data_IF_286315007909
#
_entry.id   IF_286315007909
#
_cell.length_a   1.000
_cell.length_b   1.000
_cell.length_c   1.000
_cell.angle_alpha   90.00
_cell.angle_beta   90.00
_cell.angle_gamma   90.00
#
_symmetry.space_group_name_H-M   'P 1'
#
loop_
_entity.id
_entity.type
_entity.pdbx_description
1 polymer ?
#
# COMPACT_ATOMS: atom_id res chain seq x y z
N UNK A 1 4.04 -15.98 83.60
CA UNK A 1 4.13 -16.31 81.74
C UNK A 1 5.04 -16.81 81.08
N UNK A 2 5.18 -18.14 80.64
CA UNK A 2 6.84 -18.22 80.57
C UNK A 2 6.97 -18.52 78.89
N UNK A 3 8.27 -18.20 78.94
CA UNK A 3 8.97 -18.46 77.42
C UNK A 3 9.41 -19.73 77.06
N UNK A 4 8.71 -19.80 75.60
CA UNK A 4 9.20 -20.94 75.06
C UNK A 4 10.18 -21.02 74.27
N UNK A 5 11.01 -21.97 74.89
CA UNK A 5 12.58 -22.00 73.39
C UNK A 5 12.11 -22.80 72.94
N UNK A 6 12.26 -21.97 71.37
CA UNK A 6 12.34 -23.23 70.20
C UNK A 6 13.37 -23.61 69.88
N UNK A 7 13.98 -24.67 69.81
CA UNK A 7 14.43 -25.44 69.71
C UNK A 7 14.73 -25.43 67.99
N UNK A 8 16.13 -25.35 66.83
CA UNK A 8 15.85 -25.90 65.18
C UNK A 8 16.76 -26.74 65.50
N UNK A 9 16.23 -27.91 65.28
CA UNK A 9 16.99 -29.11 65.03
C UNK A 9 17.14 -28.83 62.82
N UNK A 10 18.46 -28.81 62.59
CA UNK A 10 18.55 -29.10 61.18
C UNK A 10 19.43 -30.35 61.38
N UNK A 11 18.55 -31.42 60.59
CA UNK A 11 18.79 -32.57 60.22
C UNK A 11 19.72 -32.77 59.02
N UNK A 12 21.48 -32.73 59.20
CA UNK A 12 22.19 -32.57 57.97
C UNK A 12 22.03 -33.84 57.04
N UNK A 13 21.36 -34.86 56.93
CA UNK A 13 20.60 -36.47 56.18
C UNK A 13 19.92 -35.79 54.89
N UNK A 14 19.62 -35.01 54.74
CA UNK A 14 18.90 -34.28 53.30
C UNK A 14 20.01 -35.25 52.05
N UNK A 15 19.87 -35.47 51.55
CA UNK A 15 20.88 -36.12 50.10
C UNK A 15 20.83 -34.64 49.19
N UNK A 16 22.02 -33.92 48.81
CA UNK A 16 22.54 -32.82 48.43
C UNK A 16 21.80 -32.66 47.28
N UNK A 17 21.36 -31.24 46.94
CA UNK A 17 20.39 -31.28 45.44
C UNK A 17 21.00 -31.79 44.57
N UNK A 18 20.51 -32.51 43.27
CA UNK A 18 20.74 -33.12 42.06
C UNK A 18 21.96 -32.55 41.69
N UNK A 19 23.03 -33.25 41.27
CA UNK A 19 24.50 -32.69 40.82
C UNK A 19 23.97 -32.69 39.16
N UNK A 20 24.62 -31.51 39.27
CA UNK A 20 24.38 -31.33 37.16
C UNK A 20 24.58 -32.22 35.92
N UNK A 21 25.48 -33.76 36.72
CA UNK A 21 25.06 -34.87 35.69
C UNK A 21 24.35 -36.01 36.01
N UNK A 22 23.13 -35.55 37.25
CA UNK A 22 21.66 -35.96 36.56
C UNK A 22 20.63 -35.35 35.73
N UNK A 23 20.98 -34.18 35.02
CA UNK A 23 20.25 -34.18 34.08
C UNK A 23 20.76 -34.56 32.57
N UNK A 24 20.27 -35.78 32.85
CA UNK A 24 20.28 -37.12 31.60
C UNK A 24 20.28 -37.26 30.39
N UNK A 25 21.74 -37.19 29.91
CA UNK A 25 21.60 -36.85 28.37
C UNK A 25 20.70 -37.18 27.82
N UNK A 26 19.79 -37.99 27.88
CA UNK A 26 18.66 -39.01 27.44
C UNK A 26 17.52 -37.77 27.65
N UNK A 27 17.38 -37.02 28.63
CA UNK A 27 16.32 -36.00 28.33
C UNK A 27 17.02 -34.99 27.59
N UNK A 28 18.15 -34.57 27.45
CA UNK A 28 18.66 -33.47 26.50
C UNK A 28 18.35 -34.05 24.78
N UNK A 29 18.60 -35.09 25.03
CA UNK A 29 18.69 -36.00 23.45
C UNK A 29 17.08 -36.06 23.13
N UNK A 30 16.56 -36.72 24.12
CA UNK A 30 14.69 -36.51 23.94
C UNK A 30 14.01 -35.13 23.86
N UNK A 31 14.94 -33.57 24.30
CA UNK A 31 14.39 -32.31 23.92
C UNK A 31 15.15 -32.30 22.48
N UNK A 32 16.26 -32.50 22.00
CA UNK A 32 17.08 -32.43 21.03
C UNK A 32 16.76 -33.61 19.64
N UNK A 33 15.57 -34.50 19.55
CA UNK A 33 15.26 -35.67 19.36
C UNK A 33 13.60 -35.62 19.43
N UNK A 34 12.73 -34.37 19.72
CA UNK A 34 11.54 -34.30 18.97
C UNK A 34 11.56 -34.55 17.93
N UNK A 35 10.82 -35.25 16.88
CA UNK A 35 11.13 -35.22 16.01
C UNK A 35 10.26 -34.14 14.90
N UNK A 36 11.43 -33.57 14.45
CA UNK A 36 11.07 -31.89 13.99
C UNK A 36 9.95 -32.65 13.00
N UNK A 37 9.52 -33.12 11.90
CA UNK A 37 8.91 -33.82 11.50
C UNK A 37 7.69 -34.71 12.46
N UNK A 38 6.73 -33.91 13.50
CA UNK A 38 5.40 -33.60 13.52
C UNK A 38 4.86 -33.87 12.36
N UNK A 39 3.80 -34.60 12.40
CA UNK A 39 3.26 -34.95 11.02
C UNK A 39 2.08 -33.73 10.53
N UNK A 40 3.19 -33.65 9.10
CA UNK A 40 3.16 -32.12 8.41
C UNK A 40 1.53 -32.12 8.05
N UNK A 41 0.56 -31.20 8.61
CA UNK A 41 -0.46 -30.67 8.59
C UNK A 41 -0.68 -30.00 7.19
N UNK A 42 -1.91 -30.08 6.47
CA UNK A 42 -1.63 -29.67 4.86
C UNK A 42 -1.61 -28.32 5.44
N UNK A 43 -2.50 -27.60 6.91
CA UNK A 43 -2.41 -26.59 7.09
C UNK A 43 -1.30 -25.36 7.11
N UNK A 44 -0.37 -26.37 7.90
CA UNK A 44 1.69 -25.73 8.11
C UNK A 44 2.29 -25.64 6.60
N UNK A 45 1.82 -26.64 5.53
CA UNK A 45 2.57 -26.46 4.63
C UNK A 45 1.74 -25.06 3.85
N UNK A 46 0.68 -24.48 4.05
CA UNK A 46 -0.31 -23.72 3.74
C UNK A 46 0.48 -22.49 4.28
N UNK A 47 0.37 -22.46 5.09
CA UNK A 47 1.14 -21.34 6.67
C UNK A 47 2.47 -20.78 5.49
N UNK A 48 3.37 -22.09 5.46
CA UNK A 48 4.81 -21.86 5.10
C UNK A 48 5.04 -21.35 3.50
N UNK A 49 4.16 -21.61 3.09
CA UNK A 49 4.07 -21.08 1.77
C UNK A 49 3.38 -19.88 1.92
N UNK A 50 2.14 -19.32 2.30
CA UNK A 50 2.12 -17.96 2.37
C UNK A 50 3.00 -17.26 3.26
N UNK A 51 3.63 -17.46 4.69
CA UNK A 51 4.67 -16.58 5.06
C UNK A 51 5.74 -16.66 4.06
N UNK A 52 6.14 -17.38 3.12
CA UNK A 52 7.19 -17.13 2.20
C UNK A 52 7.07 -16.40 0.98
N UNK A 53 5.79 -16.09 0.63
CA UNK A 53 5.79 -15.44 -0.26
C UNK A 53 5.15 -13.88 0.14
N UNK A 54 4.56 -13.81 1.65
CA UNK A 54 4.57 -12.31 2.09
C UNK A 54 5.60 -11.89 2.82
N UNK A 55 6.93 -12.68 2.94
CA UNK A 55 8.15 -12.70 2.92
C UNK A 55 9.23 -12.20 1.81
N UNK A 56 8.86 -12.34 0.90
CA UNK A 56 9.55 -12.39 -0.52
C UNK A 56 9.25 -10.18 -0.84
N UNK A 57 8.00 -10.65 -1.12
CA UNK A 57 6.95 -9.02 -1.12
C UNK A 57 7.68 -7.77 -0.18
N UNK A 58 7.80 -8.55 1.10
CA UNK A 58 7.59 -7.54 2.11
C UNK A 58 9.26 -6.94 1.59
N UNK A 59 10.49 -8.42 1.24
CA UNK A 59 11.76 -7.75 0.97
C UNK A 59 11.83 -6.73 -0.23
N UNK A 60 11.31 -7.29 -1.16
CA UNK A 60 11.45 -6.15 -2.29
C UNK A 60 10.91 -4.45 -1.99
N UNK A 61 9.69 -5.02 -1.17
CA UNK A 61 9.40 -3.44 -0.82
C UNK A 61 10.50 -2.63 0.21
N UNK A 62 11.01 -3.40 1.19
CA UNK A 62 12.37 -2.63 2.31
C UNK A 62 13.21 -2.65 1.32
N UNK A 63 13.82 -3.46 0.07
CA UNK A 63 14.54 -2.75 -0.58
C UNK A 63 14.43 -1.30 -1.91
N UNK A 64 13.24 -1.38 -2.06
CA UNK A 64 12.79 0.13 -2.63
C UNK A 64 12.48 0.98 -1.89
N UNK A 65 12.56 1.07 -0.69
CA UNK A 65 12.80 2.11 1.06
C UNK A 65 14.17 2.17 0.78
N UNK A 66 14.97 0.76 1.10
CA UNK A 66 16.74 1.29 0.84
C UNK A 66 16.80 2.32 -0.17
N UNK A 67 16.64 1.96 -1.38
CA UNK A 67 16.53 2.95 -2.44
C UNK A 67 16.54 4.28 -2.30
N UNK A 68 15.54 4.22 -2.20
CA UNK A 68 14.77 5.89 -1.92
C UNK A 68 15.68 6.72 -0.52
N UNK A 69 15.63 5.91 0.19
CA UNK A 69 16.39 6.68 1.54
C UNK A 69 18.12 6.21 0.89
N UNK A 70 19.09 5.73 0.24
CA UNK A 70 20.09 6.09 0.05
C UNK A 70 20.25 7.02 -0.71
N UNK A 71 19.26 7.29 -2.03
CA UNK A 71 19.03 8.38 -2.58
C UNK A 71 18.92 9.54 -1.71
N UNK A 72 18.04 9.57 -0.73
CA UNK A 72 17.93 10.83 0.13
C UNK A 72 19.31 11.29 0.90
N UNK A 73 19.92 10.23 1.67
CA UNK A 73 21.28 10.54 2.34
C UNK A 73 22.26 10.78 1.32
N UNK A 74 22.70 10.32 0.18
CA UNK A 74 23.84 10.78 -0.87
C UNK A 74 22.99 11.63 -2.23
N UNK A 75 21.77 12.19 -2.14
CA UNK A 75 21.94 12.77 -2.97
C UNK A 75 22.16 14.27 -3.24
N UNK A 76 22.61 14.22 -3.63
CA UNK A 76 23.54 16.11 -4.02
C UNK A 76 22.06 17.14 -4.05
N UNK A 77 21.67 18.11 -2.85
CA UNK A 77 20.89 18.80 -2.77
C UNK A 77 20.65 19.70 -3.94
N UNK A 78 19.74 20.31 -4.66
CA UNK A 78 20.41 21.54 -5.51
C UNK A 78 20.04 22.71 -5.35
N UNK A 79 19.48 22.83 -3.87
CA UNK A 79 19.20 24.04 -2.88
C UNK A 79 18.83 24.12 -1.90
N UNK A 80 18.29 25.27 -0.92
CA UNK A 80 17.88 24.95 0.16
C UNK A 80 16.16 24.53 -0.07
N UNK A 81 15.25 24.41 1.21
CA UNK A 81 14.00 23.72 1.02
C UNK A 81 13.70 24.98 -0.01
N UNK A 82 12.61 24.66 -1.02
CA UNK A 82 12.06 25.31 -1.68
C UNK A 82 10.23 25.50 -1.60
N UNK A 83 9.71 26.97 -0.65
CA UNK A 83 8.52 26.49 -0.89
C UNK A 83 7.78 28.15 -1.90
N UNK A 84 7.10 26.50 -2.27
CA UNK A 84 6.03 26.60 -3.12
C UNK A 84 4.51 27.08 -2.75
N UNK A 85 3.54 27.86 -2.90
CA UNK A 85 1.94 28.02 -2.78
C UNK A 85 1.56 27.34 -0.86
N UNK A 86 3.04 27.34 -0.17
CA UNK A 86 2.94 27.56 1.27
C UNK A 86 2.98 25.53 1.72
N UNK A 87 3.95 25.34 0.48
CA UNK A 87 4.46 23.62 1.14
C UNK A 87 6.18 23.88 0.43
N UNK A 88 6.55 23.23 1.27
CA UNK A 88 7.89 22.80 1.02
C UNK A 88 8.28 21.52 0.57
N UNK A 89 8.97 21.64 -0.29
CA UNK A 89 9.69 20.41 -0.71
C UNK A 89 11.34 20.66 -1.06
N UNK A 90 11.88 19.22 -0.76
CA UNK A 90 13.23 19.13 -1.14
C UNK A 90 14.22 18.61 -2.69
N UNK A 91 14.57 19.70 -3.30
CA UNK A 91 15.41 19.42 -4.27
C UNK A 91 16.55 18.83 -4.37
N UNK A 92 16.20 17.25 -4.80
CA UNK A 92 17.27 16.35 -5.17
C UNK A 92 17.70 16.16 -6.68
N UNK A 93 19.37 16.36 -6.93
CA UNK A 93 19.57 16.25 -8.17
C UNK A 93 19.61 14.77 -8.24
N UNK A 94 19.01 13.70 -9.22
CA UNK A 94 20.01 12.63 -10.23
C UNK A 94 20.85 12.80 -10.95
N UNK A 95 21.77 12.21 -11.04
CA UNK A 95 22.49 11.55 -11.98
C UNK A 95 21.95 10.37 -12.97
N UNK A 96 20.73 9.53 -12.52
CA UNK A 96 21.07 8.86 -13.42
C UNK A 96 19.82 9.33 -14.38
N UNK A 97 19.53 7.93 -15.23
CA UNK A 97 18.68 8.34 -16.66
C UNK A 97 17.59 8.31 -16.38
N UNK A 98 16.88 8.33 -14.65
CA UNK A 98 15.37 8.01 -14.70
C UNK A 98 14.88 9.20 -14.60
N UNK A 99 13.65 9.30 -15.53
CA UNK A 99 12.64 10.74 -15.33
C UNK A 99 12.78 11.23 -13.37
N UNK A 100 12.22 12.35 -13.60
CA UNK A 100 11.91 13.11 -12.43
C UNK A 100 10.98 12.34 -11.66
N UNK A 101 10.88 12.36 -10.17
CA UNK A 101 9.73 11.88 -9.82
C UNK A 101 9.74 12.80 -8.21
N UNK A 102 8.22 12.46 -7.86
CA UNK A 102 8.64 12.42 -6.49
C UNK A 102 7.97 12.00 -5.38
N UNK A 103 8.28 12.14 -4.18
CA UNK A 103 7.49 11.13 -3.28
C UNK A 103 8.24 11.52 -1.98
N UNK A 104 6.83 11.46 -0.97
CA UNK A 104 6.44 12.66 0.09
C UNK A 104 6.61 13.75 -0.24
N UNK A 105 7.61 14.51 0.75
CA UNK A 105 7.79 15.91 0.17
C UNK A 105 8.94 15.99 -0.74
N UNK A 106 9.36 15.09 -0.87
CA UNK A 106 10.86 14.95 -2.11
C UNK A 106 10.47 15.50 -3.16
N UNK A 107 10.97 16.12 -3.86
CA UNK A 107 11.06 16.28 -5.50
C UNK A 107 12.33 16.13 -6.27
N UNK A 108 12.25 14.65 -6.99
CA UNK A 108 13.89 14.35 -7.18
C UNK A 108 13.74 14.86 -8.83
N UNK A 109 14.87 15.69 -9.30
CA UNK A 109 14.52 15.98 -10.66
C UNK A 109 15.95 15.33 -11.19
N UNK A 110 15.78 15.03 -12.24
CA UNK A 110 16.68 14.61 -13.71
C UNK A 110 17.84 15.88 -13.88
N UNK A 111 19.02 15.71 -13.96
CA UNK A 111 19.70 16.74 -14.48
C UNK A 111 19.54 17.37 -16.24
N UNK A 112 18.39 16.48 -16.64
CA UNK A 112 18.06 16.90 -17.77
C UNK A 112 16.64 17.71 -17.78
N UNK A 113 16.28 17.51 -17.14
CA UNK A 113 14.65 18.30 -16.79
C UNK A 113 14.75 19.40 -16.17
N UNK A 114 16.03 19.48 -15.47
CA UNK A 114 16.48 20.76 -14.91
C UNK A 114 16.81 21.74 -15.59
N UNK A 115 17.04 21.64 -16.92
CA UNK A 115 17.41 22.65 -18.09
C UNK A 115 16.20 22.85 -18.61
N UNK A 116 15.48 22.31 -19.55
CA UNK A 116 14.35 21.45 -20.45
C UNK A 116 13.10 21.23 -19.13
N UNK A 117 12.14 22.44 -19.81
CA UNK A 117 10.81 22.34 -19.30
C UNK A 117 10.55 22.12 -17.65
N UNK A 118 11.25 22.76 -17.20
CA UNK A 118 11.49 22.55 -15.51
C UNK A 118 9.72 22.83 -15.17
N UNK A 119 9.12 24.20 -15.19
CA UNK A 119 7.76 24.46 -14.90
C UNK A 119 6.85 23.08 -14.86
N UNK A 120 6.88 23.00 -16.04
CA UNK A 120 5.48 21.59 -16.35
C UNK A 120 5.71 20.47 -15.03
N UNK A 121 7.26 20.15 -15.62
CA UNK A 121 7.37 19.06 -14.73
C UNK A 121 7.66 18.78 -13.01
N UNK A 122 8.12 20.38 -12.40
CA UNK A 122 7.55 20.44 -11.31
C UNK A 122 6.31 20.78 -11.01
N UNK A 123 5.58 21.42 -11.97
CA UNK A 123 4.09 22.08 -11.43
C UNK A 123 3.70 20.29 -11.48
N UNK A 124 4.02 19.38 -12.48
CA UNK A 124 3.51 17.96 -11.94
C UNK A 124 3.37 17.42 -10.41
N UNK A 125 4.73 17.22 -10.36
CA UNK A 125 5.22 16.25 -9.52
C UNK A 125 4.92 17.10 -7.96
N UNK A 126 4.49 18.24 -8.27
CA UNK A 126 4.05 19.15 -6.96
C UNK A 126 2.52 18.99 -6.08
N UNK A 127 1.47 18.44 -7.80
CA UNK A 127 0.42 17.76 -7.47
C UNK A 127 0.40 16.51 -6.76
N UNK A 128 1.36 15.61 -6.67
CA UNK A 128 1.37 14.43 -5.93
C UNK A 128 2.09 14.56 -5.00
N UNK A 129 2.88 15.34 -4.84
CA UNK A 129 3.02 15.74 -3.46
C UNK A 129 1.61 16.55 -2.41
N UNK A 130 1.23 17.14 -3.11
CA UNK A 130 0.25 17.84 -2.45
C UNK A 130 -1.02 16.92 -2.41
N UNK A 131 -1.59 15.88 -3.24
CA UNK A 131 -2.07 14.84 -3.27
C UNK A 131 -2.05 13.76 -2.24
N UNK A 132 -0.70 13.32 -1.74
CA UNK A 132 -0.37 12.29 -0.98
C UNK A 132 0.01 10.89 -1.77
N UNK A 133 -0.22 11.37 -3.28
CA UNK A 133 0.11 9.80 -4.09
C UNK A 133 1.27 9.03 -3.39
N UNK A 134 2.12 9.38 -3.30
CA UNK A 134 2.77 8.30 -2.73
C UNK A 134 2.28 7.85 -1.73
N UNK A 135 1.60 8.11 -0.60
CA UNK A 135 1.25 7.55 0.70
C UNK A 135 -0.18 6.52 0.28
N UNK A 136 -0.69 6.73 -0.90
CA UNK A 136 -1.90 6.09 -1.51
C UNK A 136 -1.23 4.87 -1.84
N UNK A 137 0.27 4.69 -2.67
CA UNK A 137 0.90 3.54 -3.20
C UNK A 137 1.64 2.45 -2.31
N UNK A 138 2.16 3.64 -1.09
CA UNK A 138 2.69 2.95 0.18
C UNK A 138 1.67 1.91 0.95
N UNK A 139 0.25 2.30 0.85
CA UNK A 139 -0.86 2.16 1.28
C UNK A 139 -1.33 0.37 0.48
N UNK A 140 -1.18 0.54 -0.40
CA UNK A 140 -1.40 -0.38 -1.64
C UNK A 140 -0.18 -1.54 -1.57
N UNK A 141 1.14 -1.67 -1.22
CA UNK A 141 2.17 -2.26 -0.72
C UNK A 141 2.17 -2.80 -0.16
N UNK A 142 1.21 -2.76 1.03
CA UNK A 142 1.15 -3.10 2.78
C UNK A 142 0.33 -4.22 2.18
N UNK A 143 -1.07 -3.67 1.65
CA UNK A 143 -1.90 -4.61 1.36
C UNK A 143 -1.37 -6.17 0.40
N UNK A 144 -0.55 -5.56 -0.75
CA UNK A 144 0.12 -6.39 -1.28
C UNK A 144 0.95 -7.57 -0.81
N UNK A 145 1.58 -6.59 0.51
CA UNK A 145 2.11 -8.09 1.24
C UNK A 145 1.42 -8.93 1.96
N UNK A 146 0.09 -8.80 2.78
CA UNK A 146 -0.81 -9.47 2.90
C UNK A 146 -1.87 -10.64 1.94
N UNK A 147 -1.91 -9.57 0.64
CA UNK A 147 -2.98 -10.52 -0.41
C UNK A 147 -2.01 -10.50 -1.55
N UNK A 148 -0.62 -10.64 -1.43
CA UNK A 148 0.63 -11.40 -2.51
C UNK A 148 0.13 -11.92 -3.70
N UNK A 149 -0.71 -13.11 -2.88
CA UNK A 149 -1.22 -13.94 -4.31
C UNK A 149 -2.42 -13.72 -5.06
N UNK A 150 -3.13 -12.28 -4.66
CA UNK A 150 -4.00 -12.14 -5.30
C UNK A 150 -4.08 -10.87 -6.43
N UNK A 151 -4.10 -11.18 -7.97
CA UNK A 151 -3.78 -10.15 -8.85
C UNK A 151 -4.90 -9.47 -9.08
N UNK A 152 -5.33 -9.43 -8.62
CA UNK A 152 -6.63 -8.00 -8.51
C UNK A 152 -6.12 -6.83 -7.47
N UNK A 153 -4.69 -7.14 -6.88
CA UNK A 153 -4.25 -5.93 -5.78
C UNK A 153 -3.28 -5.08 -6.78
N UNK A 154 -2.82 -6.12 -7.58
CA UNK A 154 -1.69 -5.43 -8.86
C UNK A 154 -2.48 -4.86 -9.56
N UNK A 155 -3.26 -5.08 -10.57
CA UNK A 155 -4.30 -4.14 -11.22
C UNK A 155 -5.39 -3.47 -10.63
N UNK A 156 -5.70 -3.42 -9.43
CA UNK A 156 -6.04 -2.16 -8.74
C UNK A 156 -4.91 -1.09 -8.60
N UNK A 157 -3.35 -1.00 -7.86
CA UNK A 157 -2.01 -0.72 -7.79
C UNK A 157 -2.13 0.34 -9.42
N UNK A 158 -2.08 -0.58 -10.18
CA UNK A 158 -1.81 0.31 -11.64
C UNK A 158 -3.10 1.08 -11.78
N UNK A 159 -4.14 1.05 -11.32
CA UNK A 159 -5.37 1.35 -11.97
C UNK A 159 -5.34 3.17 -11.27
N UNK A 160 -4.92 2.82 -10.07
CA UNK A 160 -4.72 3.72 -9.21
C UNK A 160 -3.50 4.95 -9.42
N UNK A 161 -2.41 4.36 -9.87
CA UNK A 161 -1.52 4.98 -10.25
C UNK A 161 -1.72 5.49 -11.61
N UNK A 162 -2.57 5.46 -12.61
CA UNK A 162 -2.95 6.10 -13.72
C UNK A 162 -4.23 6.73 -13.46
N UNK A 163 -4.67 7.04 -12.14
CA UNK A 163 -5.47 7.94 -11.70
C UNK A 163 -4.99 9.14 -10.94
N UNK A 164 -3.65 8.89 -10.86
CA UNK A 164 -3.20 9.88 -9.83
C UNK A 164 -2.42 10.78 -11.30
N UNK A 165 -1.77 10.20 -12.39
CA UNK A 165 -1.11 10.80 -13.44
C UNK A 165 -2.29 11.82 -14.00
N UNK A 166 -3.62 11.32 -13.86
CA UNK A 166 -5.06 11.72 -14.75
C UNK A 166 -5.47 13.14 -13.81
N UNK A 167 -5.21 12.65 -12.44
CA UNK A 167 -5.59 13.98 -11.52
C UNK A 167 -4.48 15.03 -11.88
N UNK A 168 -2.73 14.54 -12.23
CA UNK A 168 -2.02 15.94 -12.15
C UNK A 168 -1.92 16.61 -13.28
N UNK A 169 -2.23 15.62 -14.21
CA UNK A 169 -2.51 16.00 -15.76
C UNK A 169 -3.47 17.05 -15.58
N UNK A 170 -4.97 16.74 -15.56
CA UNK A 170 -5.98 17.32 -15.38
C UNK A 170 -5.76 19.38 -14.11
N UNK A 171 -4.94 19.28 -13.42
CA UNK A 171 -4.56 20.09 -12.59
C UNK A 171 -3.74 21.43 -13.57
N UNK A 172 -2.43 20.36 -14.14
CA UNK A 172 -1.47 21.29 -14.95
C UNK A 172 -1.90 21.51 -15.99
N UNK A 173 -2.71 20.85 -16.86
CA UNK A 173 -3.00 21.22 -18.11
C UNK A 173 -4.47 22.16 -17.96
N UNK A 174 -5.15 22.81 -16.99
CA UNK A 174 -5.89 23.86 -17.03
C UNK A 174 -6.08 24.99 -17.80
N UNK A 175 -4.98 25.17 -17.65
CA UNK A 175 -4.70 26.76 -18.73
C UNK A 175 -4.61 26.25 -20.44
N UNK A 176 -3.65 25.45 -20.37
CA UNK A 176 -2.83 25.25 -21.77
C UNK A 176 -2.45 23.78 -21.61
N UNK A 177 -4.27 23.18 -22.12
CA UNK A 177 -4.20 21.44 -22.50
C UNK A 177 -3.53 21.23 -23.60
N UNK A 178 -3.58 21.82 -25.19
CA UNK A 178 -2.74 21.09 -25.85
C UNK A 178 -0.84 21.55 -25.78
N UNK A 179 -0.53 22.90 -25.57
CA UNK A 179 1.02 23.15 -25.00
C UNK A 179 1.69 21.73 -23.76
N UNK A 180 0.40 21.25 -22.85
CA UNK A 180 0.81 20.64 -22.07
C UNK A 180 1.36 19.05 -22.81
N UNK A 181 0.03 18.34 -23.60
CA UNK A 181 -0.02 17.63 -24.33
C UNK A 181 1.16 17.65 -25.32
N UNK A 182 1.40 18.33 -25.96
CA UNK A 182 2.72 18.56 -26.85
C UNK A 182 4.05 18.27 -26.04
N UNK A 183 3.86 18.84 -24.81
CA UNK A 183 5.32 18.57 -23.62
C UNK A 183 4.84 17.36 -23.71
N UNK A 184 4.37 16.95 -23.09
CA UNK A 184 4.19 14.88 -22.26
C UNK A 184 4.57 14.47 -23.41
N UNK A 185 4.04 14.55 -24.60
CA UNK A 185 4.63 13.79 -25.94
C UNK A 185 5.82 13.83 -26.11
N UNK A 186 5.97 15.04 -26.26
CA UNK A 186 7.72 14.92 -26.07
C UNK A 186 8.48 14.71 -25.37
N UNK A 187 8.68 14.58 -24.31
CA UNK A 187 9.03 14.39 -22.56
C UNK A 187 8.83 12.86 -22.65
N UNK A 188 8.05 11.74 -23.16
CA UNK A 188 7.82 10.77 -23.06
C UNK A 188 8.82 9.94 -24.50
N UNK A 189 8.99 10.68 -25.51
CA UNK A 189 9.60 9.80 -26.84
C UNK A 189 10.88 10.11 -26.10
N UNK A 190 11.44 11.30 -25.67
CA UNK A 190 12.80 11.50 -24.85
C UNK A 190 13.67 10.63 -23.62
N UNK A 191 12.55 9.89 -23.21
CA UNK A 191 12.91 9.17 -22.04
C UNK A 191 13.12 7.84 -21.88
N UNK A 192 11.99 7.78 -23.48
CA UNK A 192 11.59 6.46 -24.14
C UNK A 192 12.85 5.80 -25.01
N UNK A 193 13.56 6.47 -25.23
CA UNK A 193 14.64 6.46 -26.34
C UNK A 193 15.73 5.70 -26.62
N UNK A 194 16.04 5.35 -25.27
CA UNK A 194 17.03 4.80 -24.65
C UNK A 194 16.67 3.38 -24.36
N UNK A 195 15.54 2.85 -24.49
CA UNK A 195 15.24 1.15 -23.70
C UNK A 195 14.86 0.42 -24.47
N UNK A 196 15.38 -0.40 -25.27
CA UNK A 196 14.74 -1.34 -25.95
C UNK A 196 13.85 -2.38 -25.75
N UNK A 197 13.60 -2.33 -24.24
CA UNK A 197 12.54 -3.03 -23.92
C UNK A 197 11.91 -2.96 -22.49
N UNK A 198 10.48 -2.22 -23.24
CA UNK A 198 9.12 -2.48 -22.28
C UNK A 198 8.47 -1.34 -22.67
N UNK A 199 8.19 -1.02 -23.92
CA UNK A 199 7.33 0.20 -24.41
C UNK A 199 5.39 -0.01 -24.21
N UNK A 200 5.66 -1.04 -25.14
CA UNK A 200 4.11 -1.94 -25.01
C UNK A 200 3.10 -0.65 -23.98
N UNK A 201 3.67 -0.77 -22.90
CA UNK A 201 2.35 -0.41 -21.90
C UNK A 201 2.85 1.24 -21.50
N UNK A 202 3.76 1.59 -21.84
CA UNK A 202 3.87 2.92 -21.58
C UNK A 202 3.54 4.06 -22.68
N UNK A 203 3.49 3.30 -23.87
CA UNK A 203 2.46 4.07 -24.88
C UNK A 203 1.22 3.57 -24.49
N UNK A 204 0.58 2.67 -24.43
CA UNK A 204 -0.70 3.00 -24.01
C UNK A 204 -1.37 3.65 -23.09
N UNK A 205 -0.50 4.03 -21.87
CA UNK A 205 -0.59 4.93 -20.52
C UNK A 205 -0.36 6.13 -21.37
N UNK A 206 0.60 6.89 -22.18
CA UNK A 206 0.83 8.05 -22.55
C UNK A 206 -0.33 8.65 -23.47
N UNK A 207 -1.20 7.38 -24.45
CA UNK A 207 -2.06 7.71 -24.64
C UNK A 207 -3.53 8.28 -24.30
N UNK A 208 -3.62 7.15 -23.00
CA UNK A 208 -4.57 7.40 -21.91
C UNK A 208 -4.79 8.95 -21.56
N UNK A 209 -3.48 9.07 -20.89
CA UNK A 209 -3.33 10.34 -20.03
C UNK A 209 -3.69 11.83 -21.32
N UNK A 210 -2.96 11.35 -23.34
CA UNK A 210 -3.09 12.55 -23.15
C UNK A 210 -4.78 12.95 -23.66
N UNK A 211 -5.36 11.68 -24.44
CA UNK A 211 -7.11 11.35 -24.02
C UNK A 211 -7.48 12.45 -23.21
N UNK A 212 -7.16 11.86 -22.06
CA UNK A 212 -8.26 12.46 -20.53
C UNK A 212 -7.92 14.06 -20.52
N UNK A 213 -6.65 14.56 -20.78
CA UNK A 213 -6.41 15.96 -20.84
C UNK A 213 -7.45 16.44 -22.22
N UNK A 214 -6.90 16.21 -23.16
CA UNK A 214 -7.78 16.49 -24.20
C UNK A 214 -9.23 16.34 -24.15
N UNK A 215 -9.99 15.38 -23.49
CA UNK A 215 -11.13 15.22 -23.48
C UNK A 215 -12.20 16.36 -22.47
N UNK A 216 -13.27 16.68 -23.10
CA UNK A 216 -14.11 17.84 -22.40
C UNK A 216 -14.99 17.10 -21.50
N UNK A 217 -14.63 18.01 -19.68
CA UNK A 217 -15.30 17.37 -18.65
C UNK A 217 -16.57 18.07 -18.73
N UNK A 218 -17.79 16.87 -19.66
CA UNK A 218 -18.94 16.88 -18.99
C UNK A 218 -19.81 16.52 -17.98
N UNK A 219 -19.79 17.43 -17.10
CA UNK A 219 -20.19 17.51 -16.01
C UNK A 219 -21.91 17.19 -16.22
N UNK A 220 -22.75 17.03 -17.28
CA UNK A 220 -23.93 17.09 -16.98
C UNK A 220 -24.19 15.30 -16.89
N UNK A 221 -23.61 14.32 -17.48
CA UNK A 221 -23.56 12.88 -17.72
C UNK A 221 -23.17 12.76 -16.72
N UNK A 222 -22.51 13.32 -15.63
CA UNK A 222 -22.13 13.15 -14.28
C UNK A 222 -23.37 13.00 -13.26
N UNK A 223 -23.88 14.07 -13.53
CA UNK A 223 -24.97 14.45 -12.70
C UNK A 223 -26.39 13.67 -13.03
N UNK A 224 -26.33 13.79 -14.60
CA UNK A 224 -27.78 12.91 -14.63
C UNK A 224 -27.60 10.94 -14.04
N UNK A 225 -26.70 10.53 -13.95
CA UNK A 225 -25.77 9.32 -13.27
C UNK A 225 -26.28 9.26 -12.22
N UNK A 226 -25.82 10.18 -11.70
CA UNK A 226 -25.84 10.59 -9.58
C UNK A 226 -27.79 10.80 -9.57
N UNK A 227 -28.47 11.05 -10.45
CA UNK A 227 -29.82 11.79 -10.42
C UNK A 227 -30.92 10.22 -10.80
N UNK A 228 -30.32 9.42 -10.96
CA UNK A 228 -30.70 7.84 -11.19
C UNK A 228 -30.65 7.02 -10.59
N UNK A 229 -28.62 7.27 -10.21
CA UNK A 229 -28.29 5.98 -8.78
C UNK A 229 -29.38 6.29 -7.53
N UNK A 230 -29.51 7.51 -7.14
CA UNK A 230 -29.81 8.20 -5.84
C UNK A 230 -31.26 7.51 -5.49
N UNK A 231 -32.34 7.46 -6.47
CA UNK A 231 -34.01 7.16 -6.55
C UNK A 231 -33.62 5.70 -6.43
N UNK A 232 -32.77 4.82 -7.03
CA UNK A 232 -32.51 3.61 -7.42
C UNK A 232 -32.27 2.57 -5.97
N UNK A 233 -31.24 3.39 -5.39
CA UNK A 233 -31.03 3.26 -3.89
C UNK A 233 -31.93 3.12 -2.96
N UNK A 234 -32.25 4.40 -3.32
CA UNK A 234 -33.66 4.65 -2.21
C UNK A 234 -34.64 3.74 -2.01
N UNK A 235 -34.84 3.04 -3.37
CA UNK A 235 -35.98 2.23 -3.43
C UNK A 235 -35.72 1.07 -3.11
N UNK A 236 -34.43 0.57 -3.60
CA UNK A 236 -34.08 -0.71 -2.76
C UNK A 236 -34.19 -0.59 -1.15
N UNK A 237 -33.62 0.47 -0.87
CA UNK A 237 -33.34 0.50 0.82
C UNK A 237 -34.87 0.63 1.10
N UNK A 238 -36.04 1.22 0.84
CA UNK A 238 -37.14 0.99 1.12
C UNK A 238 -37.56 -0.34 1.05
N UNK A 239 -37.23 -1.10 0.29
CA UNK A 239 -37.76 -2.66 -0.01
C UNK A 239 -37.02 -2.88 1.03
N UNK A 240 -36.14 -3.10 1.43
CA UNK A 240 -34.92 -3.73 2.58
C UNK A 240 -36.15 -3.43 3.83
N UNK A 241 -35.99 -2.22 4.09
CA UNK A 241 -36.70 -1.90 5.27
C UNK A 241 -38.10 -2.39 5.55
N UNK A 242 -39.29 -2.41 5.02
CA UNK A 242 -40.22 -2.98 4.35
C UNK A 242 -40.44 -4.38 4.61
N UNK A 243 -39.46 -5.14 3.93
CA UNK A 243 -39.69 -6.72 4.07
C UNK A 243 -38.96 -6.88 5.34
N UNK A 244 -38.27 -6.61 6.26
CA UNK A 244 -37.69 -6.32 7.64
C UNK A 244 -39.03 -6.24 8.52
N UNK A 245 -39.49 -5.27 8.32
CA UNK A 245 -40.60 -4.64 9.49
C UNK A 245 -41.63 -6.10 9.44
N UNK A 246 -42.23 -6.30 7.53
CA UNK A 246 -43.45 -7.49 7.51
C UNK A 246 -42.81 -8.72 8.63
N UNK A 247 -41.92 -8.98 8.10
CA UNK A 247 -40.75 -10.41 8.76
C UNK A 247 -41.02 -10.39 10.30
N UNK A 248 -40.60 -9.09 10.56
CA UNK A 248 -41.03 -9.32 12.29
C UNK A 248 -42.73 -9.14 13.31
N UNK A 249 -43.69 -8.79 11.96
CA UNK A 249 -44.68 -9.02 12.23
C UNK A 249 -45.39 -10.04 12.46
N UNK A 250 -45.03 -10.69 11.35
CA UNK A 250 -45.69 -12.06 10.66
C UNK A 250 -44.72 -12.90 11.83
N UNK A 251 -43.25 -12.72 12.42
CA UNK A 251 -42.94 -13.64 13.31
C UNK A 251 -43.68 -13.74 15.16
N UNK A 252 -44.44 -12.39 14.90
CA UNK A 252 -45.32 -12.87 16.39
C UNK A 252 -46.56 -13.04 16.40
N UNK A 253 -46.84 -13.41 14.89
CA UNK A 253 -48.32 -14.08 15.10
C UNK A 253 -48.60 -15.58 15.54
N UNK A 254 -49.74 -15.70 16.55
CA UNK A 254 -49.35 -16.91 17.06
C UNK A 254 -49.92 -17.91 16.55
N UNK A 255 -49.75 -18.98 16.51
CA UNK A 255 -49.62 -20.15 15.61
C UNK A 255 -51.09 -20.79 15.86
N UNK A 256 -51.31 -20.47 16.70
CA UNK A 256 -52.89 -20.92 16.91
C UNK A 256 -54.23 -19.84 15.97
N UNK A 257 -53.94 -19.20 15.34
CA UNK A 257 -54.93 -18.22 14.79
C UNK A 257 -55.36 -18.44 13.57
N UNK A 258 -54.38 -19.76 13.03
CA UNK A 258 -54.77 -19.99 11.42
C UNK A 258 -55.65 -21.06 10.83
N UNK A 259 -56.56 -21.81 12.31
CA UNK A 259 -57.29 -22.67 12.10
C UNK A 259 -58.28 -22.18 12.10
N UNK A 260 -59.39 -21.86 11.20
CA UNK A 260 -60.63 -22.27 10.66
C UNK A 260 -60.77 -22.43 9.17
#
# INVERSE_FOLDING_TARGET
MPFVKVKHNYDFESPLPLTLNEISVESFKSFLYQPIVGNINWVDIMAIIYLSGAMFILARVVFAFFKIYNLLINGDPIGEEETREGRNYWLLKSNDTISSYSFFNFLILNRDDLYYNRSMITDHEEVHIGQWHSFDVLLLELVQIFCWFNPLVEYYKQSLREIHEFIADSIVAEEEKATYAEFLFAYNFRTNASTLSNNFFNDSLLKERIMMIMKARSGMWVAAKYALIIPMVAIIGYFIVVKDIRRGDDAWKPQWAVKR
#
